data_IF_810201074826
#
_entry.id   IF_810201074826
#
_cell.length_a   1.000
_cell.length_b   1.000
_cell.length_c   1.000
_cell.angle_alpha   90.00
_cell.angle_beta   90.00
_cell.angle_gamma   90.00
#
_symmetry.space_group_name_H-M   'P 1'
#
loop_
_entity.id
_entity.type
_entity.pdbx_description
1 polymer ?
#
# COMPACT_ATOMS: atom_id res chain seq x y z
N UNK A 1 -0.57 -16.38 -8.58
CA UNK A 1 1.24 -16.31 -9.16
C UNK A 1 1.51 -15.05 -8.18
N UNK A 2 2.59 -16.17 -6.96
CA UNK A 2 3.00 -15.51 -6.09
C UNK A 2 4.35 -14.74 -7.09
N UNK A 3 4.07 -13.45 -6.85
CA UNK A 3 5.05 -12.72 -7.20
C UNK A 3 6.32 -12.19 -6.57
N UNK A 4 6.78 -13.80 -6.32
CA UNK A 4 8.28 -14.07 -5.55
C UNK A 4 9.21 -13.58 -6.56
N UNK A 5 9.49 -11.95 -6.60
CA UNK A 5 10.83 -11.60 -7.59
C UNK A 5 11.33 -10.73 -6.86
N UNK A 6 12.68 -11.38 -6.60
CA UNK A 6 14.20 -11.04 -6.05
C UNK A 6 14.48 -10.42 -4.52
N UNK A 7 15.08 -11.65 -4.60
CA UNK A 7 15.76 -11.62 -2.80
C UNK A 7 17.15 -10.74 -2.80
N UNK A 8 16.65 -9.48 -3.42
CA UNK A 8 17.52 -8.45 -3.00
C UNK A 8 16.31 -6.95 -3.00
N UNK A 9 15.27 -7.55 -2.23
CA UNK A 9 14.18 -6.80 -2.83
C UNK A 9 14.20 -4.86 -1.63
N UNK A 10 15.33 -5.03 -1.13
CA UNK A 10 15.32 -3.67 -0.08
C UNK A 10 13.89 -3.62 1.53
N UNK A 11 12.82 -5.05 1.18
CA UNK A 11 11.70 -5.47 2.47
C UNK A 11 12.38 -4.91 3.37
N UNK A 12 11.70 -4.24 4.45
CA UNK A 12 12.31 -4.62 6.22
C UNK A 12 10.91 -5.76 6.90
N UNK A 13 11.53 -6.33 7.84
CA UNK A 13 9.96 -6.75 8.86
C UNK A 13 8.71 -6.32 8.66
N UNK A 14 8.41 -5.04 8.40
CA UNK A 14 7.11 -4.59 8.29
C UNK A 14 6.50 -5.42 7.09
N UNK A 15 7.57 -5.08 5.65
CA UNK A 15 6.83 -5.43 4.34
C UNK A 15 6.59 -7.29 4.31
N UNK A 16 7.37 -7.85 4.95
CA UNK A 16 7.19 -9.21 5.21
C UNK A 16 5.84 -9.41 5.91
N UNK A 17 5.55 -8.98 7.84
CA UNK A 17 4.64 -8.87 8.40
C UNK A 17 3.64 -8.59 7.59
N UNK A 18 3.42 -7.43 6.64
CA UNK A 18 2.14 -7.28 6.19
C UNK A 18 1.98 -8.39 4.54
N UNK A 19 2.84 -9.20 4.08
CA UNK A 19 2.42 -9.66 2.87
C UNK A 19 2.06 -11.08 3.78
N UNK A 20 2.35 -11.53 4.83
CA UNK A 20 2.23 -12.78 5.46
C UNK A 20 0.68 -12.18 6.31
N UNK A 21 0.53 -11.22 6.33
CA UNK A 21 -0.79 -10.98 6.93
C UNK A 21 -0.56 -11.24 8.91
N UNK A 22 0.28 -11.31 9.39
CA UNK A 22 0.92 -11.77 10.42
C UNK A 22 0.55 -10.37 11.43
N UNK A 23 -0.89 -9.99 11.69
CA UNK A 23 -1.19 -9.46 13.21
C UNK A 23 0.02 -8.77 13.92
N UNK A 24 -0.08 -9.90 14.57
CA UNK A 24 0.95 -9.96 16.14
C UNK A 24 2.69 -9.31 15.88
N UNK A 25 3.01 -10.44 14.93
CA UNK A 25 4.51 -9.63 13.93
C UNK A 25 4.25 -8.19 13.86
N UNK A 26 3.73 -7.31 12.91
CA UNK A 26 3.53 -6.24 12.65
C UNK A 26 3.24 -5.16 14.14
N UNK A 27 2.26 -5.83 14.68
CA UNK A 27 2.33 -4.69 15.86
C UNK A 27 3.30 -5.01 16.99
N UNK A 28 4.27 -5.83 16.72
CA UNK A 28 5.37 -5.87 17.98
C UNK A 28 6.74 -5.05 16.54
N UNK A 29 6.94 -5.48 15.68
CA UNK A 29 7.58 -4.46 15.29
C UNK A 29 7.37 -2.98 14.90
N UNK A 30 6.00 -2.38 14.87
CA UNK A 30 5.35 -1.50 14.85
C UNK A 30 5.79 -0.77 16.46
N UNK A 31 5.70 -1.48 17.50
CA UNK A 31 6.16 -1.23 18.97
C UNK A 31 7.44 -1.11 19.03
N UNK A 32 8.60 -1.57 18.62
CA UNK A 32 9.89 -2.02 18.25
C UNK A 32 10.80 -0.46 17.80
N UNK A 33 9.56 0.06 17.04
CA UNK A 33 9.95 1.08 16.32
C UNK A 33 10.65 1.19 15.05
N UNK A 34 10.33 0.00 14.39
CA UNK A 34 10.24 0.07 12.84
C UNK A 34 9.85 1.06 12.06
N UNK A 35 10.33 1.20 11.39
CA UNK A 35 10.14 2.47 9.95
C UNK A 35 9.33 2.10 9.68
N UNK A 36 7.79 2.86 9.81
CA UNK A 36 6.52 2.64 9.04
C UNK A 36 6.46 3.29 7.72
N UNK A 37 7.06 3.74 7.35
CA UNK A 37 7.32 4.76 6.03
C UNK A 37 8.78 4.18 5.07
N UNK A 38 9.07 3.13 5.63
CA UNK A 38 10.57 2.23 5.06
C UNK A 38 10.28 1.85 3.33
N UNK A 39 10.79 2.65 2.93
CA UNK A 39 10.53 2.34 1.30
C UNK A 39 11.40 0.85 0.39
N UNK A 40 11.10 0.05 0.08
CA UNK A 40 11.59 -1.22 -0.83
C UNK A 40 12.43 -0.80 -2.10
N UNK A 41 12.99 -2.12 -2.37
CA UNK A 41 13.57 -1.50 -4.05
C UNK A 41 12.43 -0.77 -4.88
N UNK A 42 11.34 -1.06 -4.61
CA UNK A 42 10.22 -0.48 -5.82
C UNK A 42 10.01 1.01 -5.22
N UNK A 43 10.15 1.53 -4.20
CA UNK A 43 9.57 2.58 -3.40
C UNK A 43 8.16 2.04 -2.94
N UNK A 44 7.75 1.20 -2.34
CA UNK A 44 6.85 0.80 -1.87
C UNK A 44 6.73 0.31 -0.15
N UNK A 45 6.21 1.88 0.18
CA UNK A 45 5.97 1.58 1.97
C UNK A 45 5.01 0.11 2.59
N UNK A 46 5.28 -0.09 3.28
CA UNK A 46 4.41 -1.47 3.85
C UNK A 46 2.73 -1.48 3.85
N UNK A 47 2.53 -0.02 3.94
CA UNK A 47 0.70 0.23 3.73
C UNK A 47 0.76 0.03 1.66
N UNK A 48 1.94 0.79 1.03
CA UNK A 48 1.42 -0.01 -0.43
C UNK A 48 1.11 -1.15 -0.39
N UNK A 49 1.94 -1.93 0.05
CA UNK A 49 2.57 -3.42 -0.27
C UNK A 49 1.73 -4.23 0.33
N UNK A 50 0.11 -3.35 1.20
CA UNK A 50 -0.45 -4.00 2.36
C UNK A 50 -1.88 -4.12 0.91
N UNK A 51 -1.44 -2.79 0.52
CA UNK A 51 -2.92 -2.59 -0.73
C UNK A 51 -2.56 -3.53 -2.10
N UNK A 52 -1.49 -4.19 -2.20
CA UNK A 52 -1.40 -4.60 -3.56
C UNK A 52 -1.26 -6.46 -2.89
N UNK A 53 -1.22 -6.64 -2.08
CA UNK A 53 -1.39 -8.01 -1.45
C UNK A 53 -2.68 -8.54 -1.36
N UNK A 54 -2.45 -9.75 -0.81
CA UNK A 54 -3.64 -10.34 -0.13
C UNK A 54 -3.67 -10.20 1.45
N UNK A 55 -3.20 -8.53 2.13
CA UNK A 55 -3.44 -8.75 3.36
C UNK A 55 -4.99 -8.48 3.65
N UNK A 56 -5.11 -8.64 5.16
CA UNK A 56 -6.42 -8.57 5.81
C UNK A 56 -6.99 -7.20 5.72
N UNK A 57 -7.89 -6.59 6.04
CA UNK A 57 -8.04 -5.03 5.90
C UNK A 57 -7.68 -4.42 7.20
N UNK A 58 -7.66 -5.71 8.10
CA UNK A 58 -7.16 -5.09 9.33
C UNK A 58 -5.48 -4.70 9.48
N UNK A 59 -4.68 -5.04 8.59
CA UNK A 59 -3.36 -4.93 8.82
C UNK A 59 -3.48 -3.38 8.50
N UNK A 60 -4.07 -3.20 6.79
CA UNK A 60 -4.35 -1.84 6.38
C UNK A 60 -4.70 -0.84 7.81
N UNK A 61 -5.81 -1.14 8.52
CA UNK A 61 -6.05 -0.35 9.31
C UNK A 61 -5.46 0.38 10.40
N UNK A 62 -4.66 -1.08 10.62
CA UNK A 62 -3.29 -0.92 11.89
C UNK A 62 -2.05 0.13 11.07
N UNK A 63 -2.06 -0.62 10.06
CA UNK A 63 -0.62 0.72 9.69
C UNK A 63 -1.23 2.00 9.27
N UNK A 64 -2.31 2.71 9.32
CA UNK A 64 -3.51 3.90 8.76
C UNK A 64 -3.35 4.50 10.26
N UNK A 65 -3.32 3.53 11.30
CA UNK A 65 -3.92 3.95 12.66
C UNK A 65 -2.85 4.46 13.38
N UNK A 66 -1.61 3.54 13.20
CA UNK A 66 0.14 3.81 13.55
C UNK A 66 0.79 5.05 12.66
N UNK A 67 -0.09 5.87 11.71
CA UNK A 67 0.50 7.19 11.08
C UNK A 67 0.84 6.94 9.99
N UNK A 68 0.74 5.92 8.89
CA UNK A 68 1.20 5.71 7.88
C UNK A 68 0.86 6.55 7.06
N UNK A 69 1.49 6.77 5.97
CA UNK A 69 1.48 8.10 4.92
C UNK A 69 0.45 7.65 3.70
N UNK A 70 -1.02 7.75 3.76
CA UNK A 70 -1.71 7.09 2.55
C UNK A 70 -1.94 8.07 1.28
N UNK A 71 -1.11 8.99 1.17
CA UNK A 71 -0.64 9.68 -0.05
C UNK A 71 0.64 9.19 -0.39
N UNK A 72 1.33 8.10 0.13
CA UNK A 72 2.71 7.40 -0.31
C UNK A 72 2.82 6.96 -1.64
N UNK A 73 4.01 7.06 -2.55
CA UNK A 73 3.67 6.73 -3.96
C UNK A 73 5.02 5.92 -4.33
N UNK A 74 5.26 5.44 -5.18
CA UNK A 74 6.43 4.16 -5.48
C UNK A 74 7.04 5.49 -6.27
N UNK A 75 8.42 4.63 -6.95
CA UNK A 75 9.40 5.34 -8.22
C UNK A 75 8.45 5.47 -9.33
N UNK A 76 7.75 5.34 -9.74
CA UNK A 76 7.05 5.78 -10.97
C UNK A 76 5.31 6.85 -10.66
N UNK A 77 5.64 7.49 -9.08
CA UNK A 77 4.60 8.39 -8.83
C UNK A 77 2.87 7.78 -8.63
N UNK A 78 2.83 6.38 -8.80
CA UNK A 78 1.73 6.00 -8.29
C UNK A 78 1.42 6.00 -6.93
N UNK A 79 0.24 6.54 -6.84
CA UNK A 79 -0.04 6.88 -5.16
C UNK A 79 -0.71 5.40 -4.70
N UNK A 80 -0.48 5.43 -3.62
CA UNK A 80 -1.41 4.18 -2.44
C UNK A 80 -2.74 3.91 -3.28
N UNK A 81 -3.59 5.11 -3.42
CA UNK A 81 -4.66 4.63 -4.29
C UNK A 81 -4.53 4.21 -5.50
N UNK A 82 -3.79 4.51 -6.55
CA UNK A 82 -3.58 3.93 -7.52
C UNK A 82 -3.16 2.52 -7.79
N UNK A 83 -2.36 2.01 -6.94
CA UNK A 83 -2.21 0.87 -6.75
C UNK A 83 -3.27 -0.15 -6.23
N UNK A 84 -4.22 0.81 -4.96
CA UNK A 84 -5.83 -0.07 -5.21
C UNK A 84 -6.43 -0.14 -6.41
N UNK A 85 -6.57 0.75 -6.46
CA UNK A 85 -7.70 0.29 -7.90
C UNK A 85 -7.10 -0.80 -9.30
N UNK A 86 -5.46 -0.06 -9.28
CA UNK A 86 -5.06 -1.17 -10.07
C UNK A 86 -4.95 -2.94 -9.24
N UNK A 87 -4.99 -3.23 -7.87
CA UNK A 87 -5.02 -4.53 -7.60
C UNK A 87 -6.71 -4.95 -7.79
N UNK A 88 -7.77 -4.18 -7.58
CA UNK A 88 -9.14 -4.31 -7.98
C UNK A 88 -9.52 -4.32 -6.22
N UNK A 89 -9.12 -4.03 -5.41
CA UNK A 89 -9.51 -4.01 -3.73
C UNK A 89 -10.12 -3.13 -3.33
N UNK A 90 -11.60 -3.50 -3.42
CA UNK A 90 -12.86 -2.21 -3.38
C UNK A 90 -12.47 -1.66 -1.61
N UNK A 91 -12.42 -2.63 -0.65
CA UNK A 91 -12.07 -2.54 0.67
C UNK A 91 -11.15 -1.45 0.91
N UNK A 92 -9.91 -1.92 0.22
CA UNK A 92 -8.90 -0.82 0.24
C UNK A 92 -8.76 0.68 0.14
N UNK A 93 -9.22 0.66 -0.75
CA UNK A 93 -9.62 1.65 -2.20
C UNK A 93 -10.84 2.71 -1.32
N UNK A 94 -11.78 1.85 -0.49
CA UNK A 94 -12.76 3.03 0.65
C UNK A 94 -12.42 3.24 1.65
N UNK A 95 -10.66 2.55 2.74
CA UNK A 95 -10.41 2.53 3.72
C UNK A 95 -9.50 4.01 3.24
N UNK A 96 -8.97 4.23 2.40
CA UNK A 96 -7.88 5.14 1.43
C UNK A 96 -8.58 6.29 1.56
N UNK A 97 -9.84 6.35 1.08
CA UNK A 97 -10.70 6.97 0.91
C UNK A 97 -11.35 8.14 2.38
N UNK A 98 -11.83 7.03 2.92
CA UNK A 98 -11.70 7.29 4.74
C UNK A 98 -11.00 7.99 5.36
N UNK A 99 -9.77 7.67 4.79
CA UNK A 99 -8.75 7.75 5.60
C UNK A 99 -8.04 9.04 4.52
N UNK A 100 -8.52 9.93 3.91
CA UNK A 100 -8.67 11.23 3.24
C UNK A 100 -7.29 11.42 2.22
N UNK A 101 -7.24 10.01 1.84
CA UNK A 101 -6.04 10.54 0.84
C UNK A 101 -6.34 11.53 -0.77
N UNK A 102 -5.75 11.81 -0.73
CA UNK A 102 -5.62 13.11 -2.60
C UNK A 102 -5.66 12.04 -3.58
N UNK A 103 -6.97 12.39 -3.88
CA UNK A 103 -7.62 12.09 -5.16
C UNK A 103 -7.04 12.79 -6.76
N UNK A 104 -6.46 14.01 -6.59
CA UNK A 104 -6.06 14.30 -7.33
C UNK A 104 -4.39 14.22 -7.81
N UNK A 105 -3.77 14.05 -7.06
CA UNK A 105 -2.43 13.03 -7.27
C UNK A 105 -2.27 12.32 -8.46
N UNK A 106 -1.18 12.99 -9.75
CA UNK A 106 -0.85 12.01 -10.65
C UNK A 106 0.00 11.56 -10.74
N UNK A 107 0.24 10.63 -11.60
CA UNK A 107 1.49 9.45 -11.80
C UNK A 107 2.49 10.30 -13.08
N UNK A 108 3.13 9.48 -13.60
CA UNK A 108 3.94 9.68 -14.37
C UNK A 108 3.63 10.20 -15.87
N UNK A 109 2.19 9.25 -16.24
CA UNK A 109 1.18 9.15 -17.51
C UNK A 109 0.11 10.06 -17.24
N UNK A 110 0.23 11.27 -16.05
CA UNK A 110 -0.45 12.38 -15.95
C UNK A 110 -2.39 11.84 -15.72
N UNK A 111 -2.12 10.35 -14.68
CA UNK A 111 -3.37 9.62 -14.76
C UNK A 111 -3.76 9.78 -13.41
N UNK A 112 -5.08 10.06 -13.10
CA UNK A 112 -5.32 10.12 -11.41
C UNK A 112 -5.89 8.84 -11.20
N UNK A 113 -6.26 8.69 -9.91
CA UNK A 113 -6.88 7.32 -9.32
C UNK A 113 -7.96 7.19 -10.03
N UNK A 114 -9.22 8.42 -10.47
CA UNK A 114 -10.18 8.05 -11.42
C UNK A 114 -10.42 7.75 -12.52
N UNK A 115 -9.01 8.35 -13.15
CA UNK A 115 -8.75 7.86 -14.70
C UNK A 115 -8.66 6.42 -14.88
N UNK A 116 -7.71 6.04 -13.95
CA UNK A 116 -7.52 4.23 -14.23
C UNK A 116 -8.51 3.57 -13.10
N UNK A 117 -9.27 4.29 -12.92
CA UNK A 117 -10.54 3.07 -11.94
C UNK A 117 -11.70 3.68 -13.37
N UNK A 118 -11.75 4.42 -14.21
CA UNK A 118 -12.85 4.66 -15.18
C UNK A 118 -12.42 3.31 -16.82
N UNK A 119 -10.48 3.27 -16.51
CA UNK A 119 -9.94 2.60 -17.59
C UNK A 119 -10.46 1.02 -17.30
N UNK A 120 -10.56 0.79 -16.08
CA UNK A 120 -10.65 -0.60 -15.40
C UNK A 120 -12.55 -1.20 -15.14
N UNK A 121 -13.20 0.05 -15.70
CA UNK A 121 -14.71 -0.53 -15.24
C UNK A 121 -14.87 -0.65 -13.79
N UNK A 122 -14.17 -0.10 -12.88
CA UNK A 122 -15.11 0.00 -11.54
C UNK A 122 -16.04 0.65 -11.03
N UNK A 123 -16.67 0.05 -11.22
CA UNK A 123 -18.36 0.38 -11.18
C UNK A 123 -19.05 0.83 -9.02
#
# INVERSE_FOLDING_TARGET
CHHLHDSSSGCTALHYAVDASQEETLQFAMDDGADIEAKDCQGWTPLMRGVVSESTISILQALVSRGADVNCCDRRNQTCLMQAVLSGRQDAVKLLIDAGVDLHSRNVYSNTALDMAIGRGFK
#
